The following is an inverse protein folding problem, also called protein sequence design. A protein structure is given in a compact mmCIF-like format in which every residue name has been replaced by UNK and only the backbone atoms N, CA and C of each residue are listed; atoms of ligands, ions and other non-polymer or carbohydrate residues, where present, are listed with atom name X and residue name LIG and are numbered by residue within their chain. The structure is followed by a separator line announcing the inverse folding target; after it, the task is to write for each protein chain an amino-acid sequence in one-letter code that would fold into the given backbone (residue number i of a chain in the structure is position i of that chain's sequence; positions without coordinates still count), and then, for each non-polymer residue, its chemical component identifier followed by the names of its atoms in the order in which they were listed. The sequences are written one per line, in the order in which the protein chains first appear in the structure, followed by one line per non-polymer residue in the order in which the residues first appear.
data_IF_101167955614
#
_entry.id   IF_101167955614
#
_cell.length_a   1.000
_cell.length_b   1.000
_cell.length_c   1.000
_cell.angle_alpha   90.00
_cell.angle_beta   90.00
_cell.angle_gamma   90.00
#
_symmetry.space_group_name_H-M   'P 1'
#
loop_
_entity.id
_entity.type
_entity.pdbx_description
1 polymer ?
#
# COMPACT_ATOMS: atom_id res chain seq x y z
N UNK A 1 -10.52 5.76 -17.37
CA UNK A 1 -11.84 5.26 -16.65
C UNK A 1 -11.71 3.80 -17.31
N UNK A 2 -11.96 2.90 -16.06
CA UNK A 2 -12.28 1.04 -16.62
C UNK A 2 -13.95 1.22 -17.27
N UNK A 3 -13.81 0.24 -17.99
CA UNK A 3 -14.74 0.26 -18.66
C UNK A 3 -14.88 -1.99 -18.91
N UNK A 4 -16.02 -2.17 -18.30
CA UNK A 4 -15.25 -3.98 -18.27
C UNK A 4 -14.29 -4.14 -17.65
N UNK A 5 -13.12 -5.07 -18.71
CA UNK A 5 -12.10 -5.32 -18.49
C UNK A 5 -10.93 -4.50 -19.31
N UNK A 6 -11.91 -3.52 -20.06
CA UNK A 6 -10.75 -2.49 -20.54
C UNK A 6 -10.40 -1.16 -19.83
N UNK A 7 -9.07 -0.97 -19.57
CA UNK A 7 -8.61 0.61 -18.61
C UNK A 7 -8.52 1.47 -19.99
N UNK A 8 -9.31 2.46 -19.93
CA UNK A 8 -8.63 3.32 -20.80
C UNK A 8 -8.62 4.85 -20.64
N UNK A 9 -7.34 5.40 -21.25
CA UNK A 9 -6.39 6.29 -20.77
C UNK A 9 -6.46 7.61 -21.99
N UNK A 10 -6.56 8.44 -21.41
CA UNK A 10 -6.46 9.79 -22.75
C UNK A 10 -5.04 10.22 -22.63
N UNK A 11 -4.14 10.49 -23.84
CA UNK A 11 -2.64 10.53 -24.05
C UNK A 11 -2.62 11.82 -24.91
N UNK A 12 -1.55 12.66 -24.84
CA UNK A 12 -1.47 13.68 -25.95
C UNK A 12 -0.95 13.28 -27.12
N UNK A 13 -0.38 12.35 -27.03
CA UNK A 13 0.32 10.88 -28.48
C UNK A 13 0.38 9.58 -27.85
N UNK A 14 0.53 9.10 -29.17
CA UNK A 14 0.82 7.60 -29.12
C UNK A 14 2.17 7.04 -29.01
N UNK A 15 2.65 7.86 -28.67
CA UNK A 15 4.30 8.03 -28.12
C UNK A 15 4.52 6.90 -27.21
N UNK A 16 5.57 6.09 -27.05
CA UNK A 16 5.81 5.06 -25.91
C UNK A 16 5.69 5.81 -24.82
N UNK A 17 6.76 6.80 -24.37
CA UNK A 17 6.69 7.33 -23.13
C UNK A 17 5.80 7.97 -22.89
N UNK A 18 4.81 8.88 -23.22
CA UNK A 18 3.61 9.11 -22.80
C UNK A 18 2.34 8.09 -22.21
N UNK A 19 2.12 7.11 -23.16
CA UNK A 19 1.39 5.85 -22.65
C UNK A 19 1.94 5.46 -21.35
N UNK A 20 3.49 5.26 -21.27
CA UNK A 20 3.93 4.60 -20.04
C UNK A 20 3.88 5.69 -19.20
N UNK A 21 3.78 6.61 -18.96
CA UNK A 21 3.79 7.99 -18.10
C UNK A 21 2.45 8.01 -17.47
N UNK A 22 1.09 8.07 -18.64
CA UNK A 22 0.05 8.04 -18.22
C UNK A 22 -0.12 6.82 -17.49
N UNK A 23 0.00 5.21 -17.78
CA UNK A 23 -0.45 3.91 -17.40
C UNK A 23 0.26 4.37 -15.47
N UNK A 24 1.44 4.27 -15.62
CA UNK A 24 2.03 4.59 -14.30
C UNK A 24 0.83 5.70 -13.47
N UNK A 25 0.91 6.94 -14.13
CA UNK A 25 -0.03 7.82 -12.87
C UNK A 25 -1.46 7.17 -12.87
N UNK A 26 -2.06 6.59 -13.57
CA UNK A 26 -3.04 6.00 -13.50
C UNK A 26 -2.90 4.84 -12.10
N UNK A 27 -2.17 4.13 -12.04
CA UNK A 27 -1.27 2.95 -11.48
C UNK A 27 -1.58 3.43 -9.64
N UNK A 28 -0.88 4.84 -9.77
CA UNK A 28 -0.38 5.56 -8.88
C UNK A 28 -1.80 6.15 -7.84
N UNK A 29 -2.49 6.70 -8.98
CA UNK A 29 -3.71 6.98 -8.34
C UNK A 29 -4.54 5.82 -7.33
N UNK A 30 -4.61 4.84 -8.09
CA UNK A 30 -5.47 3.60 -7.28
C UNK A 30 -4.37 2.74 -6.59
N UNK A 31 -3.39 2.91 -6.59
CA UNK A 31 -2.39 2.79 -5.46
C UNK A 31 -2.69 3.70 -4.29
N UNK A 32 -2.93 4.54 -4.53
CA UNK A 32 -3.51 5.81 -3.27
C UNK A 32 -4.40 5.48 -2.68
N UNK A 33 -5.52 5.17 -3.61
CA UNK A 33 -6.94 5.31 -3.05
C UNK A 33 -7.05 3.71 -2.41
N UNK A 34 -6.50 2.71 -3.03
CA UNK A 34 -6.41 1.16 -2.03
C UNK A 34 -5.41 1.10 -0.72
N UNK A 35 -4.26 1.07 -0.92
CA UNK A 35 -3.47 1.50 0.10
C UNK A 35 -3.95 2.67 1.15
N UNK A 36 -4.85 3.87 1.13
CA UNK A 36 -5.25 4.71 1.99
C UNK A 36 -6.34 4.17 2.09
N UNK A 37 -7.26 3.01 1.57
CA UNK A 37 -8.27 2.26 2.48
C UNK A 37 -7.90 1.53 3.24
N UNK A 38 -6.76 0.56 3.18
CA UNK A 38 -6.22 -0.21 3.86
C UNK A 38 -5.71 0.19 5.24
N UNK A 39 -4.89 0.95 5.03
CA UNK A 39 -4.13 1.67 6.36
C UNK A 39 -5.53 2.50 7.13
N UNK A 40 -6.31 2.69 6.90
CA UNK A 40 -7.42 3.28 7.51
C UNK A 40 -8.46 2.13 7.90
N UNK A 41 -8.57 0.88 7.21
CA UNK A 41 -8.97 -0.40 7.97
C UNK A 41 -8.00 -0.96 9.37
N UNK A 42 -6.63 -0.97 9.01
CA UNK A 42 -6.43 -1.63 10.01
C UNK A 42 -5.77 -0.54 11.26
N UNK A 43 -5.33 0.60 10.51
CA UNK A 43 -5.45 1.92 12.02
C UNK A 43 -6.60 1.79 12.89
N UNK A 44 -8.22 1.57 12.34
CA UNK A 44 -8.84 1.24 13.06
C UNK A 44 -9.20 -0.08 13.82
N UNK A 45 -9.02 -1.42 12.90
CA UNK A 45 -8.74 -2.76 13.55
C UNK A 45 -7.58 -2.63 15.39
N UNK A 46 -6.49 -1.89 14.63
CA UNK A 46 -5.53 -1.82 15.58
C UNK A 46 -6.03 -0.83 16.65
N UNK A 47 -6.78 0.33 16.78
CA UNK A 47 -6.93 1.62 17.27
C UNK A 47 -5.74 2.62 17.73
N UNK A 48 -5.20 3.08 16.05
CA UNK A 48 -3.79 3.23 15.64
C UNK A 48 -4.35 4.61 15.01
N UNK A 49 -3.64 5.46 14.53
CA UNK A 49 -3.27 6.38 13.88
C UNK A 49 -2.47 6.83 13.21
N UNK A 50 -1.80 6.97 12.06
CA UNK A 50 -0.68 7.35 11.52
C UNK A 50 -0.77 8.84 10.85
N UNK A 51 0.96 9.47 11.12
CA UNK A 51 0.58 11.04 11.04
C UNK A 51 0.58 11.31 9.80
N UNK A 52 0.49 10.29 8.79
CA UNK A 52 1.07 10.61 7.56
C UNK A 52 1.25 9.29 6.80
N UNK A 53 0.95 9.62 5.33
CA UNK A 53 0.81 8.35 4.62
C UNK A 53 1.46 8.73 3.47
N UNK A 54 2.62 8.18 2.34
CA UNK A 54 3.20 8.35 1.27
C UNK A 54 3.36 7.43 0.50
N UNK A 55 2.81 8.01 -1.04
CA UNK A 55 3.04 6.68 -2.14
C UNK A 55 4.44 7.19 -2.96
N UNK A 56 5.04 6.25 -3.14
CA UNK A 56 6.51 6.63 -4.00
C UNK A 56 6.75 5.50 -4.98
N UNK A 57 7.30 5.49 -5.44
CA UNK A 57 7.99 4.59 -6.42
C UNK A 57 9.49 4.01 -5.89
N UNK A 58 9.32 3.61 -4.37
CA UNK A 58 10.41 2.74 -3.84
C UNK A 58 10.80 1.25 -4.29
N UNK A 59 12.03 0.76 -5.16
CA UNK A 59 11.82 0.07 -5.85
C UNK A 59 13.08 -1.17 -4.68
N UNK A 60 13.28 -0.70 -3.27
CA UNK A 60 14.16 -1.77 -2.30
C UNK A 60 13.50 -2.42 -1.61
N UNK A 61 12.11 -1.71 -1.29
CA UNK A 61 11.15 -1.86 0.04
C UNK A 61 9.64 -1.75 -0.48
N UNK A 62 8.57 -2.45 0.11
CA UNK A 62 7.27 -2.69 -0.39
C UNK A 62 6.63 -1.48 0.55
N UNK A 63 7.19 -1.26 1.85
CA UNK A 63 6.11 -0.61 2.69
C UNK A 63 7.83 0.29 4.00
N UNK A 64 6.98 0.86 5.06
CA UNK A 64 7.87 1.23 6.00
C UNK A 64 6.90 2.30 6.85
N UNK A 65 7.53 2.02 8.00
CA UNK A 65 7.40 2.88 9.37
C UNK A 65 8.24 3.44 9.92
N UNK A 66 7.89 4.82 9.75
CA UNK A 66 9.12 5.65 10.57
C UNK A 66 8.66 5.49 12.43
N UNK A 67 10.08 5.96 13.09
CA UNK A 67 9.78 6.31 14.42
C UNK A 67 8.43 7.16 14.77
N UNK A 68 8.45 7.98 14.19
CA UNK A 68 7.41 9.31 14.14
C UNK A 68 5.98 8.75 13.63
N UNK A 69 5.64 7.22 13.29
CA UNK A 69 4.26 7.45 13.33
C UNK A 69 4.09 7.65 11.27
N UNK A 70 4.96 7.81 10.99
CA UNK A 70 4.38 8.05 9.38
C UNK A 70 4.76 6.87 8.19
N UNK A 71 4.06 6.52 7.66
CA UNK A 71 3.74 5.13 6.45
C UNK A 71 4.23 6.04 5.00
N UNK A 72 4.93 5.11 4.54
CA UNK A 72 5.94 4.84 3.43
C UNK A 72 5.46 3.78 2.52
N UNK A 73 4.74 3.59 1.25
CA UNK A 73 4.69 2.24 0.54
C UNK A 73 4.65 2.67 -1.20
N UNK A 74 5.23 1.70 -1.67
CA UNK A 74 5.77 1.81 -3.08
C UNK A 74 3.76 1.19 -3.72
N UNK A 75 3.82 2.24 -4.93
CA UNK A 75 2.94 2.68 -5.52
C UNK A 75 2.82 0.96 -6.38
N UNK A 76 3.88 0.40 -6.26
CA UNK A 76 3.97 -1.36 -7.09
C UNK A 76 2.83 -2.06 -6.17
N UNK A 77 2.72 -2.01 -5.48
CA UNK A 77 1.98 -2.42 -4.23
C UNK A 77 0.55 -3.24 -5.01
N UNK A 78 -0.26 -2.26 -5.91
CA UNK A 78 -1.41 -2.28 -5.92
C UNK A 78 -1.05 -3.55 -7.66
N UNK A 79 0.11 -3.85 -7.89
CA UNK A 79 0.21 -5.20 -9.10
C UNK A 79 0.57 -6.35 -8.30
N UNK A 80 0.44 -6.38 -7.40
CA UNK A 80 0.70 -7.64 -5.86
C UNK A 80 -0.98 -8.19 -6.24
N UNK A 81 -0.84 -9.30 -6.00
CA UNK A 81 -2.12 -9.65 -4.75
C UNK A 81 -2.40 -9.20 -4.05
N UNK A 82 -3.71 -9.08 -3.72
CA UNK A 82 -4.32 -8.18 -3.10
C UNK A 82 -3.94 -8.43 -1.29
N UNK A 83 -3.95 -9.96 -0.96
CA UNK A 83 -3.44 -10.64 0.63
C UNK A 83 -2.14 -10.03 0.58
N UNK A 84 -1.06 -9.90 -0.32
CA UNK A 84 0.14 -9.51 -0.40
C UNK A 84 0.23 -7.63 0.00
N UNK A 85 -0.71 -7.32 -1.42
CA UNK A 85 -1.46 -6.01 -0.46
C UNK A 85 -1.74 -5.82 0.86
N UNK A 86 -2.56 -6.63 1.39
CA UNK A 86 -3.49 -6.32 3.01
C UNK A 86 -1.85 -6.53 3.89
N UNK A 87 -1.61 -7.77 3.75
CA UNK A 87 -0.40 -8.13 4.50
C UNK A 87 0.66 -7.03 4.68
N UNK A 88 1.55 -6.64 3.78
CA UNK A 88 2.26 -5.38 3.78
C UNK A 88 1.49 -4.04 4.54
N UNK A 89 0.50 -3.75 4.23
CA UNK A 89 -0.19 -2.70 5.07
C UNK A 89 -0.56 -3.00 6.41
N UNK A 90 -0.96 -4.13 6.80
CA UNK A 90 -0.73 -4.72 8.01
C UNK A 90 0.55 -4.61 9.08
N UNK A 91 1.88 -5.26 8.18
CA UNK A 91 2.70 -5.32 8.66
C UNK A 91 3.21 -3.44 9.17
N UNK A 92 3.67 -2.70 8.35
CA UNK A 92 3.49 -1.60 8.56
C UNK A 92 2.40 -0.29 9.50
N UNK A 93 1.57 -1.13 9.42
CA UNK A 93 0.56 -0.01 10.64
C UNK A 93 0.83 -1.03 12.15
N UNK A 94 0.91 -1.66 11.92
CA UNK A 94 1.24 -2.74 13.66
C UNK A 94 2.82 -1.76 14.03
N UNK A 95 3.88 -1.24 13.31
CA UNK A 95 4.71 -1.03 13.37
C UNK A 95 4.38 0.03 14.34
N UNK A 96 3.03 0.64 14.29
CA UNK A 96 2.82 1.76 14.78
C UNK A 96 2.26 1.70 16.56
N UNK A 97 1.87 0.12 17.04
CA UNK A 97 1.84 -0.43 18.50
C UNK A 97 3.24 -0.47 18.73
N UNK A 98 4.33 -1.58 17.84
CA UNK A 98 5.49 -2.31 18.30
C UNK A 98 6.28 -1.95 17.45
N UNK A 99 7.66 -1.12 17.28
CA UNK A 99 8.66 -0.76 16.09
C UNK A 99 9.16 -1.98 16.13
N UNK A 100 9.30 -3.09 16.86
CA UNK A 100 10.45 -4.08 17.23
C UNK A 100 9.71 -5.68 16.27
N UNK A 101 10.04 -6.48 15.50
CA UNK A 101 9.60 -7.93 15.70
C UNK A 101 9.69 -8.80 16.18
N UNK A 102 9.41 -8.05 17.64
CA UNK A 102 9.24 -9.06 19.10
C UNK A 102 8.43 -9.83 18.64
N UNK A 103 8.13 -10.91 20.18
CA UNK A 103 6.45 -11.33 19.69
C UNK A 103 5.53 -10.93 19.88
N UNK A 104 5.45 -9.61 20.46
CA UNK A 104 4.03 -8.66 20.51
C UNK A 104 3.75 -8.35 19.19
N UNK A 105 4.77 -7.84 17.79
CA UNK A 105 4.67 -7.71 17.03
C UNK A 105 4.18 -8.84 16.23
N UNK A 106 4.59 -9.56 15.81
CA UNK A 106 4.25 -11.32 15.63
C UNK A 106 2.81 -11.47 15.98
N UNK A 107 2.33 -11.49 17.73
CA UNK A 107 1.20 -11.80 17.73
C UNK A 107 -0.06 -10.69 16.74
N UNK A 108 0.48 -9.37 16.91
CA UNK A 108 -0.58 -8.58 16.39
C UNK A 108 -0.82 -9.17 15.10
N UNK A 109 0.24 -8.99 14.15
CA UNK A 109 0.39 -9.59 12.70
C UNK A 109 -0.67 -10.72 12.50
N UNK A 110 -0.23 -12.13 13.43
CA UNK A 110 -0.86 -13.39 13.47
C UNK A 110 -2.46 -13.55 13.75
N UNK A 111 -2.24 -12.60 14.46
CA UNK A 111 -4.21 -12.84 15.26
C UNK A 111 -5.37 -11.33 14.18
N UNK A 112 -4.84 -11.32 13.17
CA UNK A 112 -5.31 -10.14 12.22
C UNK A 112 -5.17 -10.62 10.55
N UNK A 113 -4.11 -11.41 10.61
CA UNK A 113 -4.21 -12.56 9.34
C UNK A 113 -4.40 -13.89 9.20
N UNK A 114 -5.67 -14.41 9.22
CA UNK A 114 -5.77 -15.57 8.53
C UNK A 114 -5.06 -16.65 7.39
N UNK A 115 -3.97 -17.05 7.23
CA UNK A 115 -3.35 -17.40 6.00
C UNK A 115 -2.03 -16.45 5.32
N UNK A 116 -1.06 -16.71 5.93
CA UNK A 116 0.06 -16.47 5.35
C UNK A 116 1.24 -17.45 6.21
N UNK A 117 1.53 -18.41 6.17
CA UNK A 117 2.24 -19.52 6.12
C UNK A 117 3.18 -20.03 4.79
#
# INVERSE_FOLDING_TARGET
LIEGEKLRILVPSFDEHEIVGALQSWYRLEATSKLRERVDHWSAVLGVKSLQLTIRDQRTRWGSCSARGRLSFSWRLILAPFDVLDYVVLHEVAHLREHNHSRRFWAIVSDNCHDHQ
#
